data_IF_546472140623
#
_entry.id   IF_546472140623
#
_cell.length_a   1.000
_cell.length_b   1.000
_cell.length_c   1.000
_cell.angle_alpha   90.00
_cell.angle_beta   90.00
_cell.angle_gamma   90.00
#
_symmetry.space_group_name_H-M   'P 1'
#
loop_
_entity.id
_entity.type
_entity.pdbx_description
1 polymer ?
#
# COMPACT_ATOMS: atom_id res chain seq x y z
N UNK A 1 -8.91 -1.48 16.54
CA UNK A 1 -8.12 -2.51 16.37
C UNK A 1 -7.17 -3.10 17.59
N UNK A 2 -7.08 -4.14 17.88
CA UNK A 2 -6.47 -4.71 19.28
C UNK A 2 -5.44 -5.74 19.13
N UNK A 3 -5.27 -6.49 17.70
CA UNK A 3 -4.32 -6.86 17.41
C UNK A 3 -3.26 -6.94 16.24
N UNK A 4 -2.24 -7.46 16.46
CA UNK A 4 -1.11 -7.06 14.79
C UNK A 4 -0.54 -8.19 14.54
N UNK A 5 -0.74 -8.24 13.06
CA UNK A 5 0.16 -8.99 12.11
C UNK A 5 1.39 -8.56 11.18
N UNK A 6 1.63 -9.38 10.77
CA UNK A 6 2.83 -8.87 9.97
C UNK A 6 1.83 -9.60 8.70
N UNK A 7 1.91 -8.58 7.63
CA UNK A 7 1.62 -8.93 6.11
C UNK A 7 2.54 -8.78 5.33
N UNK A 8 2.43 -9.11 4.10
CA UNK A 8 3.40 -8.80 3.31
C UNK A 8 2.69 -8.40 2.07
N UNK A 9 3.62 -7.49 1.07
CA UNK A 9 3.09 -7.26 -0.10
C UNK A 9 3.39 -8.23 -1.52
N UNK A 10 2.18 -7.73 -2.07
CA UNK A 10 1.50 -8.76 -3.03
C UNK A 10 1.63 -8.09 -4.06
N UNK A 11 1.15 -7.28 -4.31
CA UNK A 11 0.89 -6.12 -5.53
C UNK A 11 1.05 -5.11 -5.10
N UNK A 12 1.63 -4.40 -5.94
CA UNK A 12 2.10 -2.93 -6.52
C UNK A 12 1.71 -2.57 -7.59
N UNK A 13 0.43 -1.34 -7.70
CA UNK A 13 -0.55 -1.03 -8.81
C UNK A 13 -0.20 0.85 -8.98
N UNK A 14 0.44 0.77 -9.92
CA UNK A 14 0.80 2.47 -10.36
C UNK A 14 -0.50 2.74 -11.03
N UNK A 15 -0.93 3.86 -10.74
CA UNK A 15 -2.22 4.66 -10.82
C UNK A 15 -2.21 5.53 -11.87
N UNK A 16 -2.03 4.99 -13.41
CA UNK A 16 -1.62 5.72 -14.63
C UNK A 16 -2.44 7.03 -14.83
N UNK A 17 -4.15 6.85 -14.69
CA UNK A 17 -4.52 7.68 -14.93
C UNK A 17 -5.01 8.96 -13.92
N UNK A 18 -4.12 8.80 -12.88
CA UNK A 18 -4.37 9.53 -11.71
C UNK A 18 -3.03 10.33 -11.89
N UNK A 19 -2.52 10.40 -12.53
CA UNK A 19 -1.01 11.80 -12.49
C UNK A 19 -1.45 12.92 -11.60
N UNK A 20 -0.29 13.34 -11.15
CA UNK A 20 -0.48 14.38 -10.22
C UNK A 20 1.02 15.09 -10.61
N UNK A 21 1.00 16.13 -11.38
CA UNK A 21 2.06 16.84 -11.20
C UNK A 21 2.36 17.25 -9.87
N UNK A 22 3.18 17.32 -9.06
CA UNK A 22 3.47 17.97 -7.79
C UNK A 22 4.21 19.51 -7.86
N UNK A 23 4.72 20.10 -9.04
CA UNK A 23 5.32 21.25 -9.76
C UNK A 23 5.70 20.46 -10.82
N UNK A 24 6.74 22.16 -11.43
CA UNK A 24 7.18 22.02 -13.18
C UNK A 24 8.22 21.83 -12.44
N UNK A 25 9.27 20.86 -13.29
CA UNK A 25 10.13 20.29 -13.28
C UNK A 25 11.40 20.14 -14.38
N UNK A 26 11.92 20.68 -14.69
CA UNK A 26 12.57 21.14 -16.07
C UNK A 26 13.54 19.75 -16.78
N UNK A 27 14.23 19.02 -15.57
CA UNK A 27 15.10 18.09 -15.81
C UNK A 27 14.87 16.51 -15.58
N UNK A 28 14.72 15.71 -16.96
CA UNK A 28 14.65 14.56 -17.25
C UNK A 28 12.56 14.31 -17.33
N UNK A 29 12.42 13.29 -17.79
CA UNK A 29 11.49 12.78 -18.48
C UNK A 29 10.41 12.54 -17.82
N UNK A 30 10.46 12.07 -15.88
CA UNK A 30 9.73 11.92 -15.34
C UNK A 30 9.63 13.28 -14.17
N UNK A 31 10.33 14.18 -14.51
CA UNK A 31 10.14 15.25 -13.95
C UNK A 31 8.68 16.12 -13.38
N UNK A 32 8.08 16.53 -12.30
CA UNK A 32 6.97 16.54 -11.89
C UNK A 32 5.57 16.60 -11.92
N UNK A 33 6.35 14.78 -12.68
CA UNK A 33 4.88 13.70 -12.81
C UNK A 33 5.33 12.79 -11.47
N UNK A 34 4.53 12.62 -10.83
CA UNK A 34 4.40 11.12 -10.07
C UNK A 34 2.97 10.82 -10.14
N UNK A 35 2.66 9.66 -9.58
CA UNK A 35 1.39 8.43 -9.83
C UNK A 35 1.68 8.09 -8.03
N UNK A 36 0.36 8.08 -7.63
CA UNK A 36 -0.53 7.50 -7.08
C UNK A 36 -0.29 6.04 -7.15
N UNK A 37 0.14 5.29 -5.78
CA UNK A 37 -0.04 3.57 -6.21
C UNK A 37 -0.88 2.75 -5.09
N UNK A 38 -1.73 1.84 -5.62
CA UNK A 38 -1.96 0.98 -4.20
C UNK A 38 -1.39 -0.30 -4.54
N UNK A 39 -1.12 -0.36 -3.15
CA UNK A 39 -0.51 -1.88 -2.69
C UNK A 39 -1.57 -2.92 -1.90
N UNK A 40 -1.23 -4.05 -2.15
CA UNK A 40 -1.95 -4.95 -1.54
C UNK A 40 -1.01 -6.03 -0.57
N UNK A 41 -1.68 -5.72 0.76
CA UNK A 41 -0.70 -6.66 1.49
C UNK A 41 -1.81 -7.70 2.03
N UNK A 42 -0.94 -9.11 2.07
CA UNK A 42 -1.75 -10.15 2.52
C UNK A 42 -1.66 -10.67 3.64
N UNK A 43 -2.27 -10.83 4.74
CA UNK A 43 -2.07 -11.12 5.97
C UNK A 43 -2.70 -12.43 6.47
N UNK A 44 -2.50 -13.33 7.55
CA UNK A 44 -3.11 -14.47 7.63
C UNK A 44 -3.61 -14.29 9.29
N UNK A 45 -4.54 -14.72 9.59
CA UNK A 45 -4.99 -14.64 11.06
C UNK A 45 -6.12 -16.15 10.93
N UNK A 46 -5.42 -16.77 11.96
CA UNK A 46 -5.92 -18.29 12.73
C UNK A 46 -6.27 -19.14 11.20
N UNK A 47 -5.50 -18.66 10.55
CA UNK A 47 -5.16 -19.80 9.06
C UNK A 47 -5.64 -19.05 8.21
N UNK A 48 -6.11 -18.10 8.29
CA UNK A 48 -7.38 -17.87 7.22
C UNK A 48 -6.49 -16.76 6.36
N UNK A 49 -6.47 -16.64 5.11
CA UNK A 49 -5.58 -15.34 4.73
C UNK A 49 -6.50 -13.91 3.85
N UNK A 50 -6.14 -13.08 4.59
CA UNK A 50 -6.88 -11.96 4.46
C UNK A 50 -6.23 -11.26 3.35
N UNK A 51 -6.43 -9.82 2.55
CA UNK A 51 -5.91 -9.13 2.03
C UNK A 51 -6.78 -7.81 1.63
N UNK A 52 -5.77 -6.89 2.17
CA UNK A 52 -5.94 -5.21 2.42
C UNK A 52 -5.54 -4.20 0.74
N UNK A 53 -6.15 -3.39 0.96
CA UNK A 53 -5.25 -2.65 -0.20
C UNK A 53 -5.02 -1.17 0.51
N UNK A 54 -3.97 -0.98 -0.21
CA UNK A 54 -3.27 0.75 0.90
C UNK A 54 -3.33 1.66 -0.22
N UNK A 55 -3.59 2.41 -0.06
CA UNK A 55 -2.94 3.92 -1.11
C UNK A 55 -1.83 4.52 -0.27
N UNK A 56 -0.79 4.54 -1.68
CA UNK A 56 0.30 5.12 -1.41
C UNK A 56 0.25 6.60 -2.01
N UNK A 57 0.34 8.16 -1.85
CA UNK A 57 0.00 9.35 -2.19
C UNK A 57 1.11 9.44 -3.00
N UNK A 58 1.17 9.68 -4.79
CA UNK A 58 1.69 10.42 -5.15
C UNK A 58 3.13 11.18 -4.21
N UNK A 59 4.18 10.81 -4.95
CA UNK A 59 5.75 11.47 -4.09
C UNK A 59 5.95 10.54 -3.01
N UNK A 60 5.39 9.81 -2.57
CA UNK A 60 5.71 8.89 -1.33
C UNK A 60 6.55 7.59 -1.71
N UNK A 61 7.43 6.93 -0.84
CA UNK A 61 7.86 5.74 -1.05
C UNK A 61 7.03 4.94 -1.28
N UNK A 62 6.69 3.94 -1.83
CA UNK A 62 5.99 2.27 -2.54
C UNK A 62 6.85 1.60 -1.54
N UNK A 63 6.77 0.44 -0.76
CA UNK A 63 6.84 -0.97 -0.80
C UNK A 63 7.20 -1.64 -1.80
N UNK A 64 7.87 -2.55 -2.02
CA UNK A 64 8.35 -3.70 -3.37
C UNK A 64 7.60 -4.35 -2.65
N UNK A 65 7.33 -5.31 -3.76
CA UNK A 65 6.87 -6.56 -3.48
C UNK A 65 7.76 -7.28 -2.27
N UNK A 66 6.88 -8.03 -1.71
CA UNK A 66 7.67 -9.14 -0.65
C UNK A 66 7.92 -8.37 0.23
N UNK A 67 7.69 -6.97 0.41
CA UNK A 67 8.24 -6.57 1.66
C UNK A 67 7.26 -6.73 3.14
N UNK A 68 7.22 -6.57 4.08
CA UNK A 68 6.51 -6.56 5.10
C UNK A 68 6.47 -5.65 5.50
N UNK A 69 4.99 -5.80 6.26
CA UNK A 69 4.38 -4.39 6.41
C UNK A 69 3.33 -5.07 7.85
N UNK A 70 3.46 -3.89 8.87
CA UNK A 70 2.75 -4.22 10.59
C UNK A 70 1.02 -3.97 10.00
N UNK A 71 0.22 -5.03 10.50
CA UNK A 71 -1.21 -4.30 9.86
C UNK A 71 -1.96 -5.13 11.34
N UNK A 72 -2.72 -4.18 11.57
CA UNK A 72 -3.37 -3.93 12.84
C UNK A 72 -5.24 -4.58 12.42
N UNK A 73 -5.50 -5.45 12.67
CA UNK A 73 -6.51 -5.91 12.48
C UNK A 73 -7.82 -5.72 13.97
N UNK A 74 -9.00 -6.45 14.19
CA UNK A 74 -9.80 -6.51 14.76
C UNK A 74 -9.60 -8.36 14.95
N UNK A 75 -9.30 -8.46 16.90
CA UNK A 75 -9.76 -9.89 16.71
C UNK A 75 -11.23 -10.54 16.56
N UNK A 76 -12.46 -9.61 16.31
CA UNK A 76 -13.36 -10.46 16.31
C UNK A 76 -13.95 -10.63 14.78
N UNK A 77 -13.20 -9.69 13.62
CA UNK A 77 -13.35 -9.30 12.49
C UNK A 77 -11.68 -9.46 11.85
N UNK A 78 -11.77 -10.33 11.37
CA UNK A 78 -9.98 -9.58 10.82
C UNK A 78 -10.10 -9.01 9.59
N UNK A 79 -10.82 -9.18 8.50
CA UNK A 79 -10.92 -8.55 7.60
C UNK A 79 -11.23 -6.72 7.79
N UNK A 80 -11.26 -6.05 8.52
CA UNK A 80 -11.57 -4.97 9.16
C UNK A 80 -10.09 -4.78 9.69
N UNK A 81 -9.50 -4.09 8.72
CA UNK A 81 -7.63 -4.14 9.56
C UNK A 81 -7.00 -2.71 8.59
N UNK A 82 -6.13 -2.31 9.11
CA UNK A 82 -5.29 -1.22 8.88
C UNK A 82 -3.61 -1.46 8.64
N UNK A 83 -3.17 -1.24 7.22
CA UNK A 83 -1.80 -0.89 7.49
C UNK A 83 -1.11 0.09 7.83
N UNK A 84 -0.05 -0.62 8.26
CA UNK A 84 0.61 0.86 8.90
C UNK A 84 2.07 1.04 8.45
#
# INVERSE_FOLDING_TARGET
MDKETVGTVRSVAKQWWLKVNTKPIRMGALDGATFPHIIKVQYVVDGNTYTKRKWIGAGKAVPTVGSKMTVLYCSNKPNKAKIL
#
